data_IF_370229823646
#
_entry.id   IF_370229823646
#
_cell.length_a   1.000
_cell.length_b   1.000
_cell.length_c   1.000
_cell.angle_alpha   90.00
_cell.angle_beta   90.00
_cell.angle_gamma   90.00
#
_symmetry.space_group_name_H-M   'P 1'
#
loop_
_entity.id
_entity.type
_entity.pdbx_description
1 polymer ?
#
# COMPACT_ATOMS: atom_id res chain seq x y z
N UNK A 1 -11.91 -31.23 3.35
CA UNK A 1 -12.33 -32.46 4.32
C UNK A 1 -11.16 -32.69 5.71
N UNK A 2 -10.72 -32.48 6.33
CA UNK A 2 -10.23 -33.01 7.46
C UNK A 2 -10.18 -35.00 7.90
N UNK A 3 -9.15 -34.98 7.55
CA UNK A 3 -9.00 -36.34 8.04
C UNK A 3 -9.47 -36.94 9.22
N UNK A 4 -10.27 -38.08 9.55
CA UNK A 4 -10.64 -37.91 11.08
C UNK A 4 -9.59 -38.32 11.74
N UNK A 5 -9.30 -37.86 13.11
CA UNK A 5 -8.29 -38.13 13.73
C UNK A 5 -8.57 -39.20 14.35
N UNK A 6 -7.02 -40.28 13.61
CA UNK A 6 -7.06 -41.75 14.30
C UNK A 6 -6.99 -41.77 16.09
N UNK A 7 -7.72 -42.82 16.82
CA UNK A 7 -7.98 -42.64 17.32
C UNK A 7 -6.71 -43.39 18.62
N UNK A 8 -6.78 -42.82 19.64
CA UNK A 8 -5.00 -43.10 20.61
C UNK A 8 -5.51 -44.45 21.69
N UNK A 9 -6.73 -44.64 21.29
CA UNK A 9 -7.37 -45.67 22.41
C UNK A 9 -7.71 -45.30 23.71
N UNK A 10 -7.50 -44.01 23.85
CA UNK A 10 -7.64 -43.86 25.41
C UNK A 10 -8.07 -42.91 25.39
N UNK A 11 -9.50 -42.64 26.01
CA UNK A 11 -10.74 -41.77 25.98
C UNK A 11 -10.49 -40.07 26.60
N UNK A 12 -9.41 -40.22 27.68
CA UNK A 12 -9.06 -38.90 28.16
C UNK A 12 -7.90 -38.41 27.16
N UNK A 13 -7.48 -38.78 26.69
CA UNK A 13 -6.32 -38.46 25.63
C UNK A 13 -7.42 -38.27 24.08
N UNK A 14 -7.64 -39.01 23.38
CA UNK A 14 -8.76 -38.63 22.50
C UNK A 14 -9.89 -37.20 23.26
N UNK A 15 -10.13 -37.25 23.93
CA UNK A 15 -11.39 -35.59 24.28
C UNK A 15 -10.32 -34.34 24.61
N UNK A 16 -8.88 -34.64 24.77
CA UNK A 16 -8.05 -33.72 25.23
C UNK A 16 -7.43 -32.93 23.51
N UNK A 17 -7.43 -34.53 22.67
CA UNK A 17 -7.13 -34.24 21.02
C UNK A 17 -7.86 -33.49 20.30
N UNK A 18 -9.38 -34.04 20.62
CA UNK A 18 -10.55 -33.17 20.11
C UNK A 18 -10.72 -31.47 20.87
N UNK A 19 -10.55 -31.37 22.28
CA UNK A 19 -10.93 -29.76 22.82
C UNK A 19 -9.58 -29.17 22.05
N UNK A 20 -8.35 -29.64 21.58
CA UNK A 20 -7.43 -29.22 21.52
C UNK A 20 -7.70 -28.51 19.59
N UNK A 21 -8.08 -29.51 18.91
CA UNK A 21 -8.48 -29.36 17.82
C UNK A 21 -9.46 -28.59 17.30
N UNK A 22 -10.56 -28.75 18.46
CA UNK A 22 -11.43 -27.67 18.34
C UNK A 22 -11.46 -26.10 19.09
N UNK A 23 -10.42 -26.32 19.46
CA UNK A 23 -10.09 -24.77 19.71
C UNK A 23 -8.22 -24.65 19.07
N UNK A 24 -8.11 -25.33 18.27
CA UNK A 24 -7.10 -24.75 17.37
C UNK A 24 -7.39 -23.88 16.55
N UNK A 25 -7.78 -22.45 16.14
CA UNK A 25 -7.67 -21.83 14.97
C UNK A 25 -7.45 -22.51 13.80
N UNK A 26 -8.43 -22.87 12.97
CA UNK A 26 -8.01 -23.72 11.35
C UNK A 26 -7.32 -23.00 10.67
N UNK A 27 -6.09 -23.56 9.83
CA UNK A 27 -5.11 -23.07 9.43
C UNK A 27 -5.79 -22.43 8.46
N UNK A 28 -6.42 -21.38 8.23
CA UNK A 28 -6.87 -20.94 7.21
C UNK A 28 -6.19 -20.88 5.85
N UNK A 29 -7.11 -21.28 4.81
CA UNK A 29 -6.17 -21.46 3.28
C UNK A 29 -7.00 -20.81 2.07
N UNK A 30 -6.43 -20.72 1.00
CA UNK A 30 -7.06 -20.18 -0.34
C UNK A 30 -8.20 -19.22 -0.04
N UNK A 31 -9.29 -19.02 -0.57
CA UNK A 31 -10.18 -17.78 -0.90
C UNK A 31 -10.21 -17.13 0.39
N UNK A 32 -10.59 -17.91 1.34
CA UNK A 32 -11.03 -18.07 2.72
C UNK A 32 -9.57 -17.18 3.38
N UNK A 33 -8.35 -17.18 3.10
CA UNK A 33 -7.28 -16.45 3.90
C UNK A 33 -6.60 -14.98 3.21
N UNK A 34 -7.05 -15.22 1.56
CA UNK A 34 -7.01 -13.84 0.54
C UNK A 34 -7.79 -13.62 1.00
N UNK A 35 -9.14 -13.21 0.73
CA UNK A 35 -10.07 -12.39 1.76
C UNK A 35 -10.00 -11.55 2.79
N UNK A 36 -9.54 -12.16 3.85
CA UNK A 36 -9.47 -11.71 5.24
C UNK A 36 -8.12 -10.94 4.86
N UNK A 37 -7.21 -11.25 4.06
CA UNK A 37 -5.99 -10.14 3.99
C UNK A 37 -6.12 -8.95 3.26
N UNK A 38 -7.38 -9.39 1.89
CA UNK A 38 -7.60 -8.30 1.17
C UNK A 38 -8.76 -7.27 1.93
N UNK A 39 -9.37 -8.13 3.18
CA UNK A 39 -10.21 -6.66 3.56
C UNK A 39 -9.57 -6.14 4.37
N UNK A 40 -8.53 -6.45 5.39
CA UNK A 40 -7.66 -6.13 6.38
C UNK A 40 -7.07 -4.82 5.43
N UNK A 41 -6.25 -5.78 4.59
CA UNK A 41 -5.33 -4.55 3.63
C UNK A 41 -6.26 -3.37 3.47
N UNK A 42 -7.94 -3.24 2.59
CA UNK A 42 -8.44 -2.49 2.60
C UNK A 42 -8.77 -1.36 3.56
N UNK A 43 -9.53 -2.26 4.53
CA UNK A 43 -9.69 -0.89 6.00
C UNK A 43 -9.12 0.08 6.34
N UNK A 44 -7.22 -1.28 6.63
CA UNK A 44 -6.24 -0.49 6.54
C UNK A 44 -6.01 0.84 5.92
N UNK A 45 -5.62 0.45 4.54
CA UNK A 45 -5.34 1.65 3.55
C UNK A 45 -6.53 2.79 3.19
N UNK A 46 -7.55 2.75 3.49
CA UNK A 46 -9.16 3.47 3.29
C UNK A 46 -8.62 4.33 4.42
N UNK A 47 -8.68 3.51 5.65
CA UNK A 47 -8.85 4.48 7.13
C UNK A 47 -7.58 5.39 6.76
N UNK A 48 -6.11 4.60 6.37
CA UNK A 48 -5.10 5.53 6.45
C UNK A 48 -4.82 6.94 5.40
N UNK A 49 -5.30 6.08 4.51
CA UNK A 49 -5.20 7.34 3.48
C UNK A 49 -5.62 8.23 3.13
N UNK A 50 -7.34 7.98 3.91
CA UNK A 50 -8.62 8.86 3.97
C UNK A 50 -8.72 9.85 5.38
N UNK A 51 -7.49 9.25 6.59
CA UNK A 51 -7.32 9.77 7.40
C UNK A 51 -6.40 11.15 7.19
N UNK A 52 -5.39 10.76 5.96
CA UNK A 52 -4.21 12.22 5.36
C UNK A 52 -5.12 12.64 4.32
N UNK A 53 -6.57 12.65 4.50
CA UNK A 53 -7.04 13.40 2.68
C UNK A 53 -6.74 15.13 3.45
N UNK A 54 -6.21 15.59 4.68
CA UNK A 54 -6.36 17.40 4.88
C UNK A 54 -4.75 17.00 4.59
N UNK A 55 -3.86 16.85 4.74
CA UNK A 55 -2.53 16.88 4.62
C UNK A 55 -1.80 16.84 3.20
N UNK A 56 -2.79 15.51 2.39
CA UNK A 56 -2.59 15.78 0.89
C UNK A 56 -2.96 16.72 0.30
N UNK A 57 -4.37 17.43 0.79
CA UNK A 57 -5.30 18.96 -0.22
C UNK A 57 -4.82 19.96 0.12
N UNK A 58 -3.97 20.34 1.57
CA UNK A 58 -3.04 21.12 1.31
C UNK A 58 -1.73 20.83 0.87
N UNK A 59 -0.74 19.63 0.79
CA UNK A 59 0.26 19.64 -0.30
C UNK A 59 0.03 19.63 -1.84
N UNK A 60 -1.18 19.42 -2.57
CA UNK A 60 -1.32 19.70 -3.29
C UNK A 60 -1.47 21.22 -4.08
N UNK A 61 -2.76 22.02 -3.29
CA UNK A 61 -2.60 23.38 -3.03
C UNK A 61 -1.16 24.09 -2.91
N UNK A 62 -0.30 23.72 -2.27
CA UNK A 62 1.26 23.75 -2.34
C UNK A 62 1.64 23.71 -3.73
N UNK A 63 1.46 22.41 -4.06
CA UNK A 63 2.14 21.86 -5.55
C UNK A 63 1.48 22.95 -6.61
N UNK A 64 0.38 23.40 -6.60
CA UNK A 64 -0.63 23.96 -7.91
C UNK A 64 -0.50 25.35 -7.70
N UNK A 65 -0.39 25.94 -6.66
CA UNK A 65 -0.33 27.48 -6.69
C UNK A 65 1.18 27.94 -5.27
N UNK A 66 2.15 27.72 -5.72
CA UNK A 66 3.27 28.16 -4.86
C UNK A 66 3.39 29.25 -4.30
N UNK A 67 2.91 30.18 -4.99
CA UNK A 67 2.62 31.90 -5.21
C UNK A 67 1.85 32.35 -3.78
N UNK A 68 0.93 31.81 -3.59
CA UNK A 68 -0.59 31.73 -2.34
C UNK A 68 -0.07 31.10 -1.52
N UNK A 69 0.16 29.18 -1.72
CA UNK A 69 0.65 28.42 -0.36
C UNK A 69 1.97 28.54 -0.20
N UNK A 70 2.65 29.40 0.02
CA UNK A 70 4.34 29.59 0.68
C UNK A 70 4.48 29.20 1.95
N UNK A 71 3.72 29.41 3.03
CA UNK A 71 3.85 28.94 4.38
C UNK A 71 4.50 27.57 4.83
N UNK A 72 4.53 26.95 4.02
CA UNK A 72 4.73 25.38 4.24
C UNK A 72 3.31 24.66 4.67
N UNK A 73 3.84 23.05 5.20
CA UNK A 73 2.48 22.66 5.61
C UNK A 73 1.22 23.07 6.46
N UNK A 74 1.80 23.77 7.92
CA UNK A 74 1.23 24.05 8.92
C UNK A 74 0.60 25.06 8.44
N UNK A 75 1.15 26.41 7.50
CA UNK A 75 0.80 27.68 6.89
C UNK A 75 -0.19 27.72 6.05
N UNK A 76 0.15 26.34 5.40
CA UNK A 76 -1.16 25.73 4.37
C UNK A 76 -2.35 25.66 4.63
N UNK A 77 -2.23 25.12 6.24
CA UNK A 77 -3.46 24.09 6.79
C UNK A 77 -4.40 25.98 6.89
N UNK A 78 -3.63 27.01 7.62
CA UNK A 78 -4.55 28.15 8.02
C UNK A 78 -5.12 28.57 6.48
N UNK A 79 -4.28 28.55 5.25
CA UNK A 79 -4.38 29.51 4.30
C UNK A 79 -5.71 28.75 3.97
N UNK A 80 -5.67 27.24 3.39
CA UNK A 80 -6.83 26.82 3.24
C UNK A 80 -7.78 26.96 3.81
N UNK A 81 -7.88 26.91 4.85
CA UNK A 81 -9.49 27.28 6.00
C UNK A 81 -9.76 28.55 5.72
N UNK A 82 -8.73 29.60 5.83
CA UNK A 82 -8.86 30.82 6.17
C UNK A 82 -9.85 31.32 4.39
N UNK A 83 -8.87 30.20 3.57
CA UNK A 83 -9.83 31.03 1.96
C UNK A 83 -11.12 29.71 1.73
N UNK A 84 -10.99 29.28 1.82
CA UNK A 84 -11.81 27.83 1.20
C UNK A 84 -12.87 27.12 2.22
N UNK A 85 -12.56 27.37 3.33
CA UNK A 85 -13.35 26.74 4.91
C UNK A 85 -13.04 25.49 5.03
N UNK A 86 -13.03 24.67 6.60
CA UNK A 86 -12.06 23.87 6.81
C UNK A 86 -12.75 22.87 6.14
N UNK A 87 -13.90 22.80 5.53
CA UNK A 87 -14.68 21.55 4.95
C UNK A 87 -13.24 21.18 3.25
N UNK A 88 -12.95 22.69 3.10
CA UNK A 88 -12.06 21.81 2.06
C UNK A 88 -10.85 21.09 1.95
N UNK A 89 -10.21 20.91 3.35
CA UNK A 89 -9.24 20.13 3.70
C UNK A 89 -10.15 19.06 3.58
N UNK A 90 -11.40 18.41 3.48
CA UNK A 90 -11.94 16.90 3.06
C UNK A 90 -12.35 16.60 1.44
N UNK A 91 -11.77 17.70 0.57
CA UNK A 91 -12.10 17.68 -1.14
C UNK A 91 -11.15 16.28 -1.41
N UNK A 92 -12.05 15.53 -1.93
CA UNK A 92 -11.06 14.35 -2.68
C UNK A 92 -11.19 12.71 -1.70
N UNK A 93 -12.12 13.43 -0.67
CA UNK A 93 -11.97 12.22 0.49
C UNK A 93 -12.67 11.23 0.31
N UNK A 94 -13.45 11.04 -0.60
CA UNK A 94 -14.42 9.72 -1.30
C UNK A 94 -13.68 9.10 -2.53
N UNK A 95 -12.72 9.79 -3.72
CA UNK A 95 -12.01 8.69 -4.32
C UNK A 95 -11.16 8.53 -3.83
N UNK A 96 -9.92 9.20 -2.64
CA UNK A 96 -8.74 8.44 -1.88
C UNK A 96 -9.75 7.49 -0.77
N UNK A 97 -10.50 7.40 0.03
CA UNK A 97 -10.98 6.31 0.35
C UNK A 97 -11.54 4.91 -0.01
N UNK A 98 -12.06 5.28 -0.83
CA UNK A 98 -12.12 4.31 -1.98
C UNK A 98 -11.34 3.65 -3.08
N UNK A 99 -10.45 4.43 -3.30
CA UNK A 99 -8.93 4.08 -4.36
C UNK A 99 -8.37 3.23 -3.19
N UNK A 100 -8.21 3.73 -2.09
CA UNK A 100 -7.04 2.84 -1.45
C UNK A 100 -7.91 1.72 -0.57
N UNK A 101 -9.23 1.52 -0.56
CA UNK A 101 -9.80 0.39 -0.15
C UNK A 101 -9.31 -0.30 -1.43
N UNK A 102 -9.79 -0.75 -2.71
CA UNK A 102 -9.72 -0.93 -3.71
C UNK A 102 -8.44 -1.04 -3.31
N UNK A 103 -7.10 -0.65 -3.81
CA UNK A 103 -5.70 -0.76 -3.63
C UNK A 103 -5.20 -1.83 -2.86
N UNK A 104 -5.73 -1.79 -1.71
CA UNK A 104 -5.55 -2.53 -0.48
C UNK A 104 -5.74 -3.44 -0.24
N UNK A 105 -6.90 -3.80 -1.08
CA UNK A 105 -7.62 -5.27 -0.97
C UNK A 105 -6.77 -6.03 -2.50
N UNK A 106 -6.62 -5.83 -3.43
CA UNK A 106 -5.64 -6.23 -4.38
C UNK A 106 -4.42 -6.78 -3.87
N UNK A 107 -3.45 -5.46 -3.16
CA UNK A 107 -2.10 -5.40 -3.23
C UNK A 107 -1.95 -6.54 -2.31
N UNK A 108 -2.80 -6.64 -0.78
CA UNK A 108 -2.51 -7.15 0.38
C UNK A 108 -3.26 -8.63 0.13
N UNK A 109 -4.32 -8.85 -0.55
CA UNK A 109 -5.15 -10.23 -0.70
C UNK A 109 -4.04 -10.92 -2.13
N UNK A 110 -3.99 -10.15 -3.29
CA UNK A 110 -3.31 -10.45 -4.34
C UNK A 110 -1.96 -10.74 -4.05
N UNK A 111 -0.98 -10.29 -3.33
CA UNK A 111 0.32 -10.67 -2.60
C UNK A 111 0.35 -12.31 -2.26
N UNK A 112 -0.79 -12.57 -1.17
CA UNK A 112 -0.92 -13.81 -0.97
C UNK A 112 -1.13 -14.81 -1.57
N UNK A 113 -1.74 -14.51 -2.90
CA UNK A 113 -2.68 -15.37 -4.18
C UNK A 113 -1.38 -15.66 -4.89
N UNK A 114 -0.52 -14.57 -4.91
CA UNK A 114 0.18 -14.68 -6.20
C UNK A 114 1.83 -15.89 -5.46
N UNK A 115 1.76 -15.32 -3.84
CA UNK A 115 2.87 -16.25 -3.85
C UNK A 115 2.36 -17.53 -3.66
N UNK A 116 1.43 -17.59 -3.31
CA UNK A 116 0.90 -19.44 -3.55
C UNK A 116 1.12 -19.77 -4.65
N UNK A 117 0.56 -19.06 -5.75
CA UNK A 117 0.99 -19.77 -6.74
C UNK A 117 1.78 -19.33 -7.64
N UNK A 118 2.96 -18.81 -6.92
CA UNK A 118 4.35 -19.49 -7.27
C UNK A 118 4.60 -20.53 -6.57
N UNK A 119 4.24 -20.60 -5.43
CA UNK A 119 5.02 -21.89 -5.03
C UNK A 119 4.03 -23.21 -5.53
N UNK A 120 2.86 -22.70 -5.80
CA UNK A 120 2.50 -24.11 -6.46
C UNK A 120 3.19 -24.12 -8.31
N UNK A 121 3.58 -23.04 -8.41
CA UNK A 121 3.97 -23.55 -9.68
C UNK A 121 5.57 -24.13 -9.94
N UNK A 122 6.46 -23.38 -9.05
CA UNK A 122 7.81 -23.66 -9.05
C UNK A 122 8.04 -24.98 -8.30
N UNK A 123 7.01 -24.92 -6.74
CA UNK A 123 7.43 -26.39 -6.27
C UNK A 123 8.27 -25.42 -4.89
N UNK A 124 7.64 -26.34 -3.90
CA UNK A 124 8.27 -25.31 -2.59
C UNK A 124 9.78 -25.50 -2.11
N UNK A 125 10.56 -26.30 -2.78
CA UNK A 125 11.72 -26.23 -2.74
C UNK A 125 12.65 -24.78 -3.67
N UNK A 126 11.90 -24.78 -4.71
CA UNK A 126 12.42 -24.09 -5.69
C UNK A 126 11.97 -23.11 -5.32
N UNK A 127 10.72 -22.60 -4.45
CA UNK A 127 10.69 -21.02 -4.24
C UNK A 127 10.78 -20.78 -2.56
N UNK A 128 11.44 -21.75 -2.75
CA UNK A 128 12.40 -21.93 -0.97
C UNK A 128 13.62 -21.10 -1.25
N UNK A 129 14.23 -21.59 -2.12
CA UNK A 129 15.32 -21.58 -2.39
C UNK A 129 15.36 -19.67 -3.54
N UNK A 130 14.89 -18.97 -3.78
CA UNK A 130 14.40 -17.84 -4.71
C UNK A 130 13.09 -17.10 -4.09
N UNK A 131 13.20 -17.33 -3.13
CA UNK A 131 12.43 -16.52 -1.70
C UNK A 131 12.12 -15.09 -2.49
N UNK A 132 13.31 -14.52 -3.10
CA UNK A 132 13.32 -12.70 -3.01
C UNK A 132 12.77 -12.79 -4.23
N UNK A 133 12.87 -13.19 -5.25
CA UNK A 133 12.10 -13.25 -6.68
C UNK A 133 10.90 -13.49 -6.67
N UNK A 134 10.39 -14.55 -5.67
CA UNK A 134 8.75 -14.89 -5.70
C UNK A 134 8.46 -13.77 -5.13
N UNK A 135 8.78 -13.15 -3.60
CA UNK A 135 8.26 -12.01 -3.31
C UNK A 135 7.94 -10.89 -3.94
N UNK A 136 9.22 -10.56 -5.11
CA UNK A 136 9.44 -9.26 -5.81
C UNK A 136 8.02 -9.31 -6.71
N UNK A 137 8.16 -10.57 -7.60
CA UNK A 137 6.99 -11.12 -8.72
C UNK A 137 5.75 -10.93 -7.98
N UNK A 138 5.35 -11.56 -6.86
CA UNK A 138 4.28 -11.60 -6.64
C UNK A 138 3.54 -10.57 -5.69
N UNK A 139 5.02 -9.14 -5.40
CA UNK A 139 4.78 -7.99 -5.20
C UNK A 139 4.14 -7.22 -6.20
N UNK A 140 4.98 -7.21 -7.49
CA UNK A 140 4.78 -6.46 -8.71
C UNK A 140 3.16 -6.57 -9.04
N UNK A 141 3.00 -7.98 -9.27
CA UNK A 141 1.75 -8.67 -9.67
C UNK A 141 0.71 -7.71 -9.24
N UNK A 142 0.98 -8.23 -7.88
CA UNK A 142 -0.51 -7.76 -7.20
C UNK A 142 -0.50 -5.84 -7.13
N UNK A 143 0.80 -5.16 -6.76
CA UNK A 143 0.30 -4.00 -7.41
C UNK A 143 -0.10 -3.49 -8.65
N UNK A 144 0.84 -4.09 -10.10
CA UNK A 144 -0.16 -3.83 -10.72
C UNK A 144 -1.91 -3.55 -10.88
N UNK A 145 -2.57 -4.69 -10.41
CA UNK A 145 -3.48 -4.94 -10.19
C UNK A 145 -4.19 -4.16 -9.50
N UNK A 146 -3.71 -3.79 -8.47
CA UNK A 146 -4.15 -2.57 -7.45
C UNK A 146 -4.15 -1.26 -8.43
N UNK A 147 -3.03 -0.95 -8.42
CA UNK A 147 -3.41 0.18 -10.09
C UNK A 147 -3.85 0.67 -10.64
N UNK A 148 -4.74 -0.80 -11.34
CA UNK A 148 -5.87 -0.27 -12.34
C UNK A 148 -6.99 -0.14 -11.52
N UNK A 149 -7.03 -0.53 -10.67
CA UNK A 149 -8.17 -0.43 -9.86
C UNK A 149 -8.08 0.93 -8.91
N UNK A 150 -6.82 1.64 -8.53
CA UNK A 150 -7.17 2.96 -7.88
C UNK A 150 -6.57 3.67 -8.70
N UNK A 151 -6.49 3.69 -10.20
CA UNK A 151 -5.98 4.77 -11.04
C UNK A 151 -7.24 5.73 -11.15
N UNK A 152 -8.27 5.06 -11.85
CA UNK A 152 -9.68 6.16 -11.68
C UNK A 152 -10.45 7.32 -10.75
N UNK A 153 -10.14 6.12 -10.07
CA UNK A 153 -9.90 7.05 -8.21
C UNK A 153 -9.23 8.41 -8.28
N UNK A 154 -8.11 7.98 -8.32
CA UNK A 154 -6.89 8.78 -7.80
C UNK A 154 -7.10 9.77 -8.98
N UNK A 155 -7.28 9.60 -10.27
CA UNK A 155 -7.59 10.85 -11.51
C UNK A 155 -8.86 12.15 -11.18
N UNK A 156 -9.91 11.22 -10.56
CA UNK A 156 -10.72 11.86 -9.71
C UNK A 156 -10.49 12.37 -8.48
N UNK A 157 -9.85 11.99 -7.75
CA UNK A 157 -9.56 12.83 -6.48
C UNK A 157 -8.54 14.10 -7.40
N UNK A 158 -7.27 13.97 -7.74
CA UNK A 158 -6.80 14.90 -8.37
C UNK A 158 -7.29 16.10 -9.06
N UNK A 159 -8.58 15.52 -10.16
CA UNK A 159 -9.20 16.47 -10.54
C UNK A 159 -10.03 17.43 -9.70
N UNK A 160 -11.01 16.88 -8.41
CA UNK A 160 -11.61 17.32 -7.43
C UNK A 160 -10.85 18.29 -6.70
N UNK A 161 -9.73 17.48 -6.05
CA UNK A 161 -8.32 19.02 -5.37
C UNK A 161 -7.95 19.70 -6.09
N UNK A 162 -7.84 20.08 -7.20
CA UNK A 162 -6.97 20.62 -8.58
C UNK A 162 -8.38 21.91 -8.89
N UNK A 163 -9.37 21.54 -9.13
CA UNK A 163 -10.49 22.47 -9.34
C UNK A 163 -11.56 22.41 -8.85
N UNK A 164 -11.74 23.27 -7.84
CA UNK A 164 -12.68 23.23 -6.29
C UNK A 164 -14.09 23.29 -7.51
N UNK A 165 -14.51 23.68 -8.82
CA UNK A 165 -15.63 24.46 -9.07
C UNK A 165 -16.02 22.82 -10.09
N UNK A 166 -14.94 21.54 -10.60
CA UNK A 166 -15.50 21.08 -11.05
C UNK A 166 -16.51 19.96 -10.63
N UNK A 167 -16.83 19.07 -9.61
CA UNK A 167 -18.10 18.50 -8.92
C UNK A 167 -17.95 18.41 -7.59
N UNK A 168 -18.97 17.67 -6.93
CA UNK A 168 -18.84 17.82 -5.20
C UNK A 168 -18.49 15.76 -5.05
N UNK A 169 -17.64 15.85 -4.43
CA UNK A 169 -17.71 13.87 -4.09
C UNK A 169 -17.05 13.04 -5.22
N UNK A 170 -17.25 11.76 -4.56
CA UNK A 170 -16.76 10.91 -5.45
C UNK A 170 -17.81 10.62 -6.88
N UNK A 171 -19.09 10.90 -6.64
CA UNK A 171 -19.39 10.28 -7.60
C UNK A 171 -19.95 11.06 -8.59
N UNK A 172 -20.08 12.60 -8.38
CA UNK A 172 -20.05 13.63 -8.96
C UNK A 172 -18.64 13.68 -10.22
N UNK A 173 -17.52 13.76 -9.83
CA UNK A 173 -16.22 13.83 -10.04
C UNK A 173 -16.36 13.03 -11.17
N UNK A 174 -16.76 11.47 -10.93
CA UNK A 174 -16.44 10.45 -11.44
C UNK A 174 -17.15 9.98 -12.81
N UNK A 175 -18.90 10.73 -12.44
CA UNK A 175 -19.77 10.70 -13.41
C UNK A 175 -19.04 11.63 -14.62
N UNK A 176 -18.81 12.89 -13.77
CA UNK A 176 -18.49 14.22 -15.16
C UNK A 176 -17.17 13.74 -16.09
N UNK A 177 -16.34 12.90 -15.43
CA UNK A 177 -15.12 12.44 -15.78
C UNK A 177 -15.21 11.80 -17.11
N UNK A 178 -16.32 11.00 -16.23
CA UNK A 178 -16.65 9.78 -17.54
C UNK A 178 -17.44 10.53 -18.57
N UNK A 179 -17.93 11.27 -18.40
CA UNK A 179 -19.04 11.83 -19.72
C UNK A 179 -18.83 12.97 -20.47
N UNK A 180 -17.63 13.68 -20.05
CA UNK A 180 -16.91 14.42 -20.72
C UNK A 180 -15.54 14.05 -21.26
N UNK A 181 -14.62 12.98 -20.57
CA UNK A 181 -13.02 13.21 -21.10
C UNK A 181 -13.40 11.52 -21.47
N UNK A 182 -14.18 10.76 -21.32
CA UNK A 182 -13.98 9.13 -21.52
C UNK A 182 -13.12 8.62 -20.73
N UNK A 183 -13.28 7.37 -20.75
CA UNK A 183 -12.18 6.25 -20.09
C UNK A 183 -10.82 7.22 -20.01
N UNK A 184 -10.27 6.60 -20.98
CA UNK A 184 -8.60 8.15 -21.48
C UNK A 184 -8.40 8.44 -20.22
N UNK A 185 -8.98 9.66 -19.76
CA UNK A 185 -8.96 10.70 -18.53
C UNK A 185 -8.52 9.81 -17.09
N UNK A 186 -9.03 8.76 -17.23
CA UNK A 186 -8.66 7.88 -15.69
C UNK A 186 -7.85 6.94 -15.62
N UNK A 187 -6.99 7.04 -17.18
CA UNK A 187 -5.66 6.24 -17.34
C UNK A 187 -4.46 6.88 -17.73
N UNK A 188 -4.71 8.05 -18.16
CA UNK A 188 -3.81 9.17 -18.64
C UNK A 188 -2.57 9.03 -17.26
N UNK A 189 -2.56 9.08 -16.09
CA UNK A 189 -1.57 9.33 -14.89
C UNK A 189 -1.14 7.24 -14.68
N UNK A 190 -1.72 6.47 -15.60
CA UNK A 190 -1.18 4.83 -15.28
C UNK A 190 0.13 4.57 -15.35
N UNK A 191 0.84 5.13 -16.09
CA UNK A 191 2.13 4.84 -16.33
C UNK A 191 3.12 5.82 -15.22
N UNK A 192 3.12 6.60 -14.42
CA UNK A 192 3.43 7.34 -13.65
C UNK A 192 3.46 6.65 -12.12
N UNK A 193 2.39 6.55 -12.36
CA UNK A 193 1.49 5.71 -10.86
C UNK A 193 1.96 4.23 -10.31
N UNK A 194 2.73 3.74 -11.90
CA UNK A 194 3.27 2.25 -11.89
C UNK A 194 4.34 2.35 -11.61
N UNK A 195 4.96 3.26 -11.79
CA UNK A 195 6.85 3.79 -11.82
C UNK A 195 6.78 4.14 -10.20
N UNK A 196 5.62 4.73 -9.75
CA UNK A 196 6.31 5.12 -8.25
C UNK A 196 5.83 3.79 -7.46
N UNK A 197 4.50 3.50 -7.76
CA UNK A 197 3.82 2.10 -6.76
C UNK A 197 4.81 0.60 -6.37
N UNK A 198 5.32 0.17 -7.81
CA UNK A 198 5.60 -1.04 -8.21
C UNK A 198 6.90 -0.99 -7.32
N UNK A 199 7.90 -0.38 -7.57
CA UNK A 199 9.24 -0.42 -7.45
C UNK A 199 9.28 -0.24 -5.54
N UNK A 200 7.81 0.60 -5.16
CA UNK A 200 7.43 1.07 -3.52
C UNK A 200 7.34 0.03 -3.08
N UNK A 201 5.74 -0.80 -3.49
CA UNK A 201 5.35 -2.17 -3.12
C UNK A 201 6.16 -3.53 -2.66
N UNK A 202 7.66 -3.33 -3.74
CA UNK A 202 8.41 -4.64 -4.43
C UNK A 202 9.30 -4.50 -2.91
N UNK A 203 9.81 -3.67 -2.78
CA UNK A 203 10.65 -3.16 -1.79
C UNK A 203 9.96 -3.24 -0.19
N UNK A 204 8.94 -2.81 -0.11
CA UNK A 204 8.07 -2.69 1.27
C UNK A 204 7.77 -4.11 1.69
N UNK A 205 7.21 -5.02 0.79
CA UNK A 205 7.18 -6.39 1.10
C UNK A 205 8.63 -7.31 0.82
N UNK A 206 9.35 -7.22 0.04
CA UNK A 206 10.65 -7.69 0.34
C UNK A 206 11.13 -7.43 1.92
N UNK A 207 11.56 -5.99 2.01
CA UNK A 207 12.11 -5.73 3.39
C UNK A 207 11.17 -6.07 4.65
N UNK A 208 9.92 -6.11 4.38
CA UNK A 208 9.28 -6.53 5.40
C UNK A 208 9.30 -7.86 5.74
N UNK A 209 9.29 -9.16 4.94
CA UNK A 209 9.60 -10.27 5.39
C UNK A 209 11.19 -10.71 5.75
N UNK A 210 11.86 -9.81 5.20
CA UNK A 210 13.43 -9.91 5.25
C UNK A 210 13.64 -10.00 7.29
N UNK A 211 13.03 -8.24 7.55
CA UNK A 211 13.24 -7.69 8.93
C UNK A 211 12.23 -9.14 9.95
N UNK A 212 10.78 -9.14 9.56
CA UNK A 212 10.43 -10.25 10.28
C UNK A 212 11.18 -11.53 10.22
N UNK A 213 11.59 -12.27 9.88
CA UNK A 213 12.61 -13.38 9.31
C UNK A 213 13.27 -13.06 10.23
N UNK A 214 14.47 -12.13 10.29
CA UNK A 214 15.55 -11.94 10.92
C UNK A 214 15.50 -11.49 12.80
N UNK A 215 13.48 -10.93 12.61
CA UNK A 215 13.71 -10.79 14.17
C UNK A 215 13.23 -12.26 15.03
N UNK A 216 12.24 -12.98 14.20
CA UNK A 216 11.90 -13.97 14.88
C UNK A 216 13.16 -15.32 14.85
N UNK A 217 14.00 -14.87 14.38
CA UNK A 217 15.20 -16.10 14.22
C UNK A 217 15.85 -15.37 15.63
N UNK A 218 15.59 -14.95 16.15
CA UNK A 218 15.94 -14.67 17.96
C UNK A 218 14.81 -14.51 18.80
N UNK A 219 13.27 -14.32 18.12
CA UNK A 219 12.13 -14.54 19.18
C UNK A 219 11.42 -15.83 18.54
N UNK A 220 11.22 -16.57 19.52
CA UNK A 220 10.24 -18.08 19.24
C UNK A 220 9.14 -17.57 19.04
N UNK A 221 8.16 -17.20 17.68
CA UNK A 221 6.90 -16.73 17.25
C UNK A 221 5.59 -17.38 17.97
N UNK A 222 6.37 -18.79 18.76
CA UNK A 222 4.96 -19.74 19.53
C UNK A 222 5.04 -19.53 20.85
N UNK A 223 6.18 -18.84 21.39
CA UNK A 223 5.52 -18.20 22.75
C UNK A 223 5.92 -16.47 23.02
N UNK A 224 5.85 -16.29 21.66
CA UNK A 224 5.41 -14.40 21.63
C UNK A 224 4.17 -13.81 22.07
N UNK A 225 4.06 -13.29 22.89
CA UNK A 225 2.78 -12.47 22.97
C UNK A 225 2.16 -11.88 21.75
N UNK A 226 1.19 -11.69 21.93
CA UNK A 226 0.19 -10.79 20.57
C UNK A 226 0.62 -9.85 21.09
N UNK A 227 0.99 -8.95 21.95
CA UNK A 227 1.18 -7.45 21.74
C UNK A 227 2.89 -7.46 21.53
N UNK A 228 4.12 -9.11 21.94
CA UNK A 228 5.24 -9.12 20.79
C UNK A 228 5.23 -8.96 19.47
N UNK A 229 4.26 -9.87 18.85
CA UNK A 229 4.29 -10.21 17.66
C UNK A 229 3.29 -8.87 16.74
N UNK A 230 2.57 -8.31 17.43
CA UNK A 230 2.06 -6.97 16.98
C UNK A 230 3.28 -6.25 16.79
N UNK A 231 4.34 -5.69 17.81
CA UNK A 231 5.35 -4.91 17.70
C UNK A 231 6.05 -5.24 16.39
N UNK A 232 6.49 -6.80 16.64
CA UNK A 232 7.36 -7.08 15.42
C UNK A 232 6.96 -7.06 14.30
N UNK A 233 5.90 -6.70 13.94
CA UNK A 233 5.26 -6.92 12.91
C UNK A 233 5.02 -5.45 12.32
N UNK A 234 4.48 -4.48 13.66
CA UNK A 234 4.84 -3.05 13.38
C UNK A 234 6.46 -2.66 13.13
N UNK A 235 7.42 -2.85 13.35
CA UNK A 235 8.70 -2.55 13.80
C UNK A 235 9.25 -2.85 12.24
N UNK A 236 9.42 -4.12 11.75
CA UNK A 236 9.54 -4.48 10.45
C UNK A 236 8.86 -3.74 9.06
N UNK A 237 7.44 -3.06 9.46
CA UNK A 237 7.05 -2.58 8.70
C UNK A 237 7.42 -1.08 8.69
N UNK A 238 7.52 -0.36 9.32
CA UNK A 238 8.02 0.92 9.34
C UNK A 238 9.49 0.71 8.78
N UNK A 239 10.59 0.01 9.45
CA UNK A 239 12.16 -0.11 7.96
C UNK A 239 11.40 -0.91 6.89
N UNK A 240 10.37 -1.56 6.81
CA UNK A 240 10.22 -1.36 5.11
C UNK A 240 9.14 -0.05 4.68
N UNK A 241 8.65 0.16 5.02
CA UNK A 241 8.42 1.94 4.46
C UNK A 241 9.14 2.48 4.46
N UNK A 242 10.32 2.78 5.45
CA UNK A 242 11.58 3.65 5.51
C UNK A 242 12.01 3.57 4.04
N UNK A 243 12.87 1.80 4.09
CA UNK A 243 13.80 1.59 3.09
C UNK A 243 12.78 1.57 1.47
N UNK A 244 11.51 1.48 2.03
CA UNK A 244 10.90 1.24 0.13
C UNK A 244 10.80 3.14 -0.02
N UNK A 245 10.50 4.12 0.89
CA UNK A 245 10.74 5.43 0.69
C UNK A 245 12.08 5.92 0.09
N UNK A 246 13.28 5.31 0.37
CA UNK A 246 14.54 5.48 -0.27
C UNK A 246 14.60 4.81 -1.71
N UNK A 247 14.31 3.73 -1.94
CA UNK A 247 14.37 2.70 -3.43
C UNK A 247 13.50 3.06 -4.16
N UNK A 248 12.40 4.05 -3.84
CA UNK A 248 11.75 4.57 -4.61
C UNK A 248 11.96 6.30 -5.08
N UNK A 249 12.62 6.58 -4.16
CA UNK A 249 12.69 8.38 -4.51
C UNK A 249 13.03 8.66 -6.02
N UNK A 250 14.56 7.79 -6.42
CA UNK A 250 14.00 8.88 -7.60
C UNK A 250 13.35 8.34 -8.83
N UNK A 251 12.61 7.39 -8.76
CA UNK A 251 11.54 7.44 -9.03
C UNK A 251 10.04 8.49 -8.83
N UNK A 252 9.98 9.14 -7.32
CA UNK A 252 8.80 9.58 -7.21
C UNK A 252 9.59 11.36 -7.52
N UNK A 253 10.69 11.22 -7.66
CA UNK A 253 11.34 12.71 -8.01
C UNK A 253 11.18 13.16 -9.69
N UNK A 254 11.49 12.06 -10.38
CA UNK A 254 11.33 11.93 -11.65
C UNK A 254 9.74 12.29 -12.26
N UNK A 255 8.95 11.66 -11.32
CA UNK A 255 7.70 11.70 -11.84
C UNK A 255 7.24 13.28 -11.09
N UNK A 256 7.46 14.06 -10.14
CA UNK A 256 7.35 15.24 -9.67
C UNK A 256 7.77 15.99 -10.78
N UNK A 257 8.87 15.91 -11.17
CA UNK A 257 9.88 16.76 -12.37
C UNK A 257 8.30 16.91 -13.73
N UNK A 258 8.15 15.47 -13.87
CA UNK A 258 7.28 15.45 -15.21
C UNK A 258 5.80 16.00 -15.06
N UNK A 259 5.72 16.00 -14.16
CA UNK A 259 4.14 16.62 -14.07
C UNK A 259 4.62 17.98 -13.85
N UNK A 260 5.26 18.97 -13.00
CA UNK A 260 5.98 19.84 -13.25
C UNK A 260 5.69 20.79 -14.32
N UNK A 261 6.63 19.89 -15.37
CA UNK A 261 7.11 20.63 -16.88
C UNK A 261 6.23 20.16 -18.38
N UNK A 262 5.71 21.27 -19.17
CA UNK A 262 4.77 20.86 -20.11
C UNK A 262 6.38 19.98 -20.90
N UNK A 263 5.67 19.15 -21.78
CA UNK A 263 6.67 17.89 -22.75
C UNK A 263 6.36 18.71 -24.09
N UNK A 264 7.56 18.77 -24.94
CA UNK A 264 7.36 19.37 -25.83
C UNK A 264 6.95 18.43 -27.24
N UNK A 265 6.10 19.13 -27.77
CA UNK A 265 5.35 18.45 -29.04
C UNK A 265 6.05 17.21 -29.91
N UNK A 266 5.25 16.24 -29.66
CA UNK A 266 6.00 14.75 -29.82
C UNK A 266 6.82 14.32 -29.01
N UNK A 267 7.38 14.39 -28.08
CA UNK A 267 8.08 14.02 -27.07
C UNK A 267 7.21 12.88 -26.01
N UNK A 268 7.60 11.56 -26.58
CA UNK A 268 7.20 10.65 -25.38
C UNK A 268 7.51 10.52 -23.74
N UNK A 269 7.10 9.61 -22.92
CA UNK A 269 7.16 9.81 -21.67
C UNK A 269 8.28 9.48 -21.42
N UNK A 270 9.10 8.38 -22.05
CA UNK A 270 10.08 8.07 -21.81
C UNK A 270 11.43 8.46 -21.87
N UNK A 271 11.13 9.50 -22.87
CA UNK A 271 12.89 10.16 -23.48
C UNK A 271 12.61 11.37 -22.40
N UNK A 272 11.29 11.63 -22.15
CA UNK A 272 10.96 12.88 -20.97
C UNK A 272 12.01 12.24 -19.63
N UNK A 273 11.65 11.65 -19.53
CA UNK A 273 11.97 10.64 -18.51
C UNK A 273 13.53 10.46 -18.07
N UNK A 274 13.79 10.32 -19.14
CA UNK A 274 15.41 9.81 -19.05
C UNK A 274 15.90 11.10 -19.20
N UNK A 275 15.95 12.17 -19.93
CA UNK A 275 16.15 13.27 -19.62
C UNK A 275 16.00 13.67 -18.55
N UNK A 276 15.46 13.93 -17.59
CA UNK A 276 15.27 14.32 -16.41
C UNK A 276 15.89 13.55 -15.88
N UNK A 277 16.03 12.32 -15.71
CA UNK A 277 17.11 10.95 -14.97
C UNK A 277 18.15 11.98 -15.05
N UNK A 278 19.01 12.36 -16.71
CA UNK A 278 20.60 12.65 -16.92
C UNK A 278 20.38 14.15 -16.15
N UNK A 279 19.65 14.77 -16.11
CA UNK A 279 19.38 16.23 -15.61
C UNK A 279 19.79 16.18 -14.12
N UNK A 280 18.64 15.76 -13.03
CA UNK A 280 19.00 15.48 -11.87
C UNK A 280 19.94 14.71 -10.91
N UNK A 281 20.89 13.69 -12.29
CA UNK A 281 22.01 12.79 -11.63
C UNK A 281 21.52 12.47 -10.69
N UNK A 282 22.56 11.51 -9.57
CA UNK A 282 22.27 11.06 -8.61
C UNK A 282 22.08 11.30 -7.49
N UNK A 283 22.20 12.92 -7.64
CA UNK A 283 22.17 13.72 -6.20
C UNK A 283 20.57 14.19 -6.39
N UNK A 284 20.14 14.89 -7.64
CA UNK A 284 18.93 15.51 -7.32
C UNK A 284 18.06 14.17 -7.49
N UNK A 285 18.06 13.37 -7.96
CA UNK A 285 17.15 12.07 -7.59
C UNK A 285 16.73 11.72 -6.18
N UNK A 286 17.66 12.19 -5.21
CA UNK A 286 16.97 12.06 -3.59
C UNK A 286 16.70 13.07 -3.00
N UNK A 287 15.99 14.24 -4.00
CA UNK A 287 15.79 15.95 -3.26
C UNK A 287 14.60 15.34 -2.82
N UNK A 288 14.61 16.36 -1.47
CA UNK A 288 12.78 15.92 -0.58
C UNK A 288 12.99 14.11 0.29
N UNK A 289 13.96 13.70 0.27
CA UNK A 289 13.87 12.35 0.25
C UNK A 289 13.40 12.41 2.03
N UNK A 290 13.90 13.64 2.86
CA UNK A 290 13.61 13.83 4.18
C UNK A 290 12.21 14.09 4.63
N UNK A 291 11.74 14.38 3.68
CA UNK A 291 10.30 15.26 3.63
C UNK A 291 9.90 13.60 3.69
N UNK A 292 10.28 12.85 2.87
CA UNK A 292 9.19 11.58 2.62
C UNK A 292 9.37 10.44 3.40
N UNK A 293 10.30 10.82 4.46
CA UNK A 293 10.75 9.82 5.81
C UNK A 293 9.92 10.05 6.41
N UNK A 294 9.85 11.46 6.84
CA UNK A 294 9.19 11.93 7.90
C UNK A 294 7.29 11.23 7.58
N UNK A 295 6.97 11.74 6.13
CA UNK A 295 5.61 11.36 5.71
C UNK A 295 5.09 10.10 5.68
N UNK A 296 6.27 8.97 5.42
CA UNK A 296 5.83 7.81 5.58
C UNK A 296 6.18 7.03 6.45
N UNK A 297 7.14 7.62 7.32
CA UNK A 297 6.88 7.39 8.91
C UNK A 297 6.09 7.38 9.54
N UNK A 298 5.30 8.63 9.46
CA UNK A 298 4.06 9.08 10.26
C UNK A 298 2.68 8.34 9.41
N UNK A 299 2.69 7.99 8.32
CA UNK A 299 1.81 6.87 7.69
C UNK A 299 2.12 5.88 8.29
N UNK A 300 3.03 4.94 8.33
CA UNK A 300 2.97 3.97 8.64
C UNK A 300 2.68 3.58 10.28
N UNK A 301 3.54 4.78 10.92
CA UNK A 301 2.79 4.78 12.39
C UNK A 301 1.46 4.52 12.52
N UNK A 302 0.68 5.60 11.72
CA UNK A 302 -0.73 5.22 11.58
C UNK A 302 -1.59 3.98 11.72
N UNK A 303 -0.58 3.38 10.35
CA UNK A 303 -0.89 1.97 9.54
C UNK A 303 -1.02 0.89 10.77
N UNK A 304 0.10 0.73 11.50
CA UNK A 304 0.21 0.46 12.58
C UNK A 304 -0.98 0.38 13.66
N UNK A 305 -0.97 1.04 14.14
CA UNK A 305 -2.06 1.55 15.06
C UNK A 305 -3.52 0.96 15.03
N UNK A 306 -3.42 1.19 13.77
CA UNK A 306 -4.60 0.72 13.01
C UNK A 306 -5.13 -1.02 12.45
N UNK A 307 -3.93 -1.50 11.86
CA UNK A 307 -3.38 -2.72 11.30
C UNK A 307 -3.80 -3.91 12.18
N UNK A 308 -2.69 -3.51 13.11
CA UNK A 308 -2.81 -4.42 14.31
C UNK A 308 -4.34 -5.28 15.18
N UNK A 309 -4.89 -4.27 14.99
CA UNK A 309 -6.32 -4.48 15.71
C UNK A 309 -6.89 -4.48 14.50
N UNK A 310 -7.34 -4.14 13.59
CA UNK A 310 -7.86 -4.61 12.06
C UNK A 310 -7.64 -6.57 11.76
N UNK A 311 -6.45 -6.62 11.75
CA UNK A 311 -6.02 -8.16 11.45
C UNK A 311 -7.02 -8.91 12.53
N UNK A 312 -6.31 -8.65 14.00
CA UNK A 312 -7.11 -9.19 15.15
C UNK A 312 -8.69 -9.15 15.38
N UNK A 313 -9.12 -8.66 15.08
CA UNK A 313 -10.60 -8.53 14.64
C UNK A 313 -11.20 -9.38 13.42
N UNK A 314 -10.26 -9.50 12.31
CA UNK A 314 -10.74 -10.28 11.41
C UNK A 314 -9.90 -12.00 11.08
N UNK A 315 -9.57 -11.87 11.84
CA UNK A 315 -8.78 -13.13 12.08
C UNK A 315 -7.70 -13.63 11.21
N UNK A 316 -7.06 -12.66 10.87
CA UNK A 316 -6.10 -12.54 9.60
C UNK A 316 -4.78 -13.14 9.96
N UNK A 317 -5.00 -14.30 10.30
CA UNK A 317 -3.16 -14.67 11.09
C UNK A 317 -3.06 -15.88 10.41
N UNK A 318 -2.09 -16.50 10.08
CA UNK A 318 -1.28 -17.28 9.77
C UNK A 318 -1.16 -16.62 8.39
N UNK A 319 -0.63 -16.49 7.46
CA UNK A 319 -0.08 -15.72 6.01
C UNK A 319 0.32 -16.51 5.23
N UNK A 320 0.72 -17.20 4.02
CA UNK A 320 1.71 -17.81 3.45
C UNK A 320 3.13 -17.13 3.36
N UNK A 321 3.86 -17.83 4.51
CA UNK A 321 5.19 -18.27 5.04
C UNK A 321 5.89 -19.01 4.19
N UNK A 322 7.17 -18.22 3.51
CA UNK A 322 8.33 -18.95 3.08
C UNK A 322 9.43 -19.34 3.95
N UNK A 323 9.19 -20.57 4.61
CA UNK A 323 10.16 -20.69 5.98
C UNK A 323 11.60 -21.14 5.57
N UNK A 324 12.95 -20.91 6.14
CA UNK A 324 14.22 -21.54 6.19
C UNK A 324 13.68 -22.76 6.34
N UNK A 325 13.96 -23.99 6.19
CA UNK A 325 14.31 -25.06 6.81
C UNK A 325 15.45 -25.15 7.56
#
# INVERSE_FOLDING_TARGET
MASPATSTGSTKVDAVVQKVAANTPEKLSGVQLYSRFALAGAICCSVTHGGLTPVDVVKTRIQLDPATYNKGLIGGFRQVIAKEGAGALLTGFGPTAAGYFLQGAFKFGGYELFKQQSINLLGYETASNNRTAVYLASAGLAEFFADIALCPLEATRIRLVSEPTYANGLIGGFSKMLKNEGIGAFYAGFGPILLKQVPYTMTKFVVYEKVAEAIYGYVDKSKASDGMQTTINLGSGLVAGMAAAVVSQPADTMLSKINKTQGLPGQGITSRLITIAKELGLKGSFTGLPARLFMVGTLTAGQFAIYGDVKKALGATGGVEIAKN
#
